data_IF_212929380853
#
_entry.id   IF_212929380853
#
_cell.length_a   1.000
_cell.length_b   1.000
_cell.length_c   1.000
_cell.angle_alpha   90.00
_cell.angle_beta   90.00
_cell.angle_gamma   90.00
#
_symmetry.space_group_name_H-M   'P 1'
#
loop_
_entity.id
_entity.type
_entity.pdbx_description
1 polymer ?
#
# COMPACT_ATOMS: atom_id res chain seq x y z
N UNK A 1 -1.54 12.08 10.24
CA UNK A 1 -2.48 10.63 10.29
C UNK A 1 -3.95 11.10 10.17
N UNK A 2 -5.22 10.90 9.16
CA UNK A 2 -6.35 11.12 9.35
C UNK A 2 -6.97 10.08 9.48
N UNK A 3 -8.10 9.91 10.74
CA UNK A 3 -9.02 8.82 10.88
C UNK A 3 -10.33 8.64 10.46
N UNK A 4 -11.05 8.14 9.71
CA UNK A 4 -12.31 8.29 9.50
C UNK A 4 -12.63 6.63 9.64
N UNK A 5 -14.11 6.54 10.12
CA UNK A 5 -14.98 5.42 9.91
C UNK A 5 -15.81 5.42 8.90
N UNK A 6 -15.53 3.90 8.08
CA UNK A 6 -16.75 3.81 7.19
C UNK A 6 -17.49 2.42 7.67
N UNK A 7 -18.89 2.33 6.66
CA UNK A 7 -19.51 1.24 6.72
C UNK A 7 -19.29 0.20 5.95
N UNK A 8 -19.32 -1.09 5.45
CA UNK A 8 -19.23 -1.58 4.60
C UNK A 8 -20.45 -1.26 3.20
N UNK A 9 -19.81 -1.53 2.47
CA UNK A 9 -19.65 -0.48 1.18
C UNK A 9 -19.64 1.06 1.07
N UNK A 10 -19.19 1.37 2.10
CA UNK A 10 -18.86 3.47 1.66
C UNK A 10 -17.31 2.87 1.16
N UNK A 11 -17.02 3.79 0.70
CA UNK A 11 -15.92 4.79 -0.12
C UNK A 11 -15.06 5.80 0.17
N UNK A 12 -14.15 5.68 0.47
CA UNK A 12 -12.82 6.94 0.56
C UNK A 12 -12.27 7.25 -0.72
N UNK A 13 -12.43 8.01 -1.63
CA UNK A 13 -11.36 8.97 -1.96
C UNK A 13 -10.18 9.69 -1.79
N UNK A 14 -8.78 9.15 -2.47
CA UNK A 14 -7.61 10.05 -1.71
C UNK A 14 -7.31 11.02 -3.35
N UNK A 15 -6.72 12.01 -2.89
CA UNK A 15 -6.12 12.29 -4.22
C UNK A 15 -7.21 13.44 -4.93
N UNK A 16 -7.23 13.84 -6.16
CA UNK A 16 -8.27 14.40 -7.55
C UNK A 16 -9.23 13.15 -8.31
N UNK A 17 -9.21 12.21 -7.10
CA UNK A 17 -10.18 10.87 -7.35
C UNK A 17 -9.14 10.00 -8.41
N UNK A 18 -7.93 10.07 -7.35
CA UNK A 18 -7.22 9.02 -8.62
C UNK A 18 -6.76 7.75 -7.68
N UNK A 19 -7.30 7.52 -6.43
CA UNK A 19 -7.39 6.09 -5.72
C UNK A 19 -8.48 6.21 -5.08
N UNK A 20 -9.57 5.28 -4.94
CA UNK A 20 -10.62 4.89 -4.22
C UNK A 20 -10.34 3.63 -3.41
N UNK A 21 -10.44 3.64 -2.33
CA UNK A 21 -10.65 2.82 -1.24
C UNK A 21 -12.19 2.08 -0.54
N UNK A 22 -12.06 1.17 -0.56
CA UNK A 22 -14.24 0.43 -0.66
C UNK A 22 -13.92 -0.28 0.58
N UNK A 23 -15.03 -0.11 2.03
CA UNK A 23 -15.00 -1.38 2.40
C UNK A 23 -15.94 -2.36 2.18
N UNK A 24 -15.48 -3.46 1.74
CA UNK A 24 -16.06 -4.81 0.92
C UNK A 24 -16.87 -5.53 1.94
N UNK A 25 -16.44 -5.54 3.32
CA UNK A 25 -17.03 -6.62 4.16
C UNK A 25 -15.87 -6.77 5.80
N UNK A 26 -16.67 -7.73 6.23
CA UNK A 26 -15.98 -7.45 7.52
C UNK A 26 -15.86 -8.54 8.59
N UNK A 27 -15.13 -9.69 8.87
CA UNK A 27 -15.31 -11.17 9.14
C UNK A 27 -14.27 -10.78 10.60
N UNK A 28 -15.13 -10.35 11.67
CA UNK A 28 -14.23 -10.51 12.64
C UNK A 28 -13.42 -9.67 13.04
N UNK A 29 -11.89 -9.72 12.64
CA UNK A 29 -10.85 -8.74 12.88
C UNK A 29 -10.27 -8.66 11.90
N UNK A 30 -11.05 -9.17 10.44
CA UNK A 30 -10.16 -8.82 9.10
C UNK A 30 -11.43 -8.13 8.63
N UNK A 31 -10.73 -7.19 7.33
CA UNK A 31 -11.23 -6.44 6.68
C UNK A 31 -10.89 -6.59 5.52
N UNK A 32 -11.88 -6.53 4.36
CA UNK A 32 -11.95 -6.73 2.85
C UNK A 32 -12.08 -5.17 2.30
N UNK A 33 -10.88 -5.20 2.19
CA UNK A 33 -10.58 -3.54 1.62
C UNK A 33 -10.23 -3.84 -0.47
N UNK A 34 -11.29 -3.30 -1.15
CA UNK A 34 -10.79 -3.10 -2.49
C UNK A 34 -10.18 -1.72 -2.36
N UNK A 35 -9.30 -1.56 -3.61
CA UNK A 35 -8.47 -0.05 -3.94
C UNK A 35 -8.53 -0.57 -4.82
N UNK A 36 -8.99 0.65 -5.63
CA UNK A 36 -8.58 1.20 -7.22
C UNK A 36 -7.73 1.99 -7.41
N UNK A 37 -6.43 2.05 -8.10
CA UNK A 37 -6.31 2.91 -8.26
C UNK A 37 -4.96 3.04 -9.41
N UNK A 38 -4.76 4.12 -10.28
CA UNK A 38 -4.01 3.94 -11.57
C UNK A 38 -3.00 2.93 -11.21
N UNK A 39 -2.50 2.38 -12.90
CA UNK A 39 -1.21 1.81 -13.21
C UNK A 39 0.46 2.26 -12.38
N UNK A 40 0.35 3.95 -12.25
CA UNK A 40 1.39 4.40 -11.80
C UNK A 40 1.62 4.61 -10.18
N UNK A 41 0.35 4.21 -9.95
CA UNK A 41 0.86 4.03 -8.14
C UNK A 41 0.75 2.53 -7.42
N UNK A 42 1.55 2.00 -7.37
CA UNK A 42 1.97 0.81 -6.97
C UNK A 42 1.08 0.62 -5.59
N UNK A 43 0.08 -0.91 -5.66
CA UNK A 43 -0.20 -0.47 -3.86
C UNK A 43 0.15 -1.96 -3.82
N UNK A 44 0.50 -2.14 -2.60
CA UNK A 44 1.61 -3.05 -1.66
C UNK A 44 0.74 -3.26 -0.40
N UNK A 45 1.03 -5.21 0.55
CA UNK A 45 1.13 -5.03 1.89
C UNK A 45 2.12 -4.40 2.61
N UNK A 46 1.97 -4.04 3.72
CA UNK A 46 2.94 -3.17 4.30
C UNK A 46 4.37 -3.99 4.71
N UNK A 47 4.05 -5.39 4.78
CA UNK A 47 4.67 -6.08 4.70
C UNK A 47 5.86 -6.81 4.00
N UNK A 48 4.99 -7.16 2.57
CA UNK A 48 5.70 -7.20 1.46
C UNK A 48 6.58 -5.93 0.96
N UNK A 49 5.62 -4.66 1.12
CA UNK A 49 6.44 -3.34 0.93
C UNK A 49 7.99 -2.96 1.81
N UNK A 50 8.06 -3.52 2.52
CA UNK A 50 9.61 -3.43 4.06
C UNK A 50 9.95 -4.18 3.37
N UNK A 51 10.43 -5.55 3.10
CA UNK A 51 11.24 -6.52 2.09
C UNK A 51 11.37 -5.80 1.15
N UNK A 52 10.19 -5.21 0.13
CA UNK A 52 11.26 -4.53 -0.91
C UNK A 52 12.18 -3.70 -0.73
N UNK A 53 11.47 -2.70 0.23
CA UNK A 53 12.87 -1.69 0.36
C UNK A 53 14.07 -2.14 0.85
N UNK A 54 14.22 -3.13 2.18
CA UNK A 54 15.39 -4.07 2.79
C UNK A 54 16.22 -4.27 1.59
N UNK A 55 15.68 -5.39 0.15
CA UNK A 55 16.29 -5.78 -0.47
C UNK A 55 17.07 -4.77 -1.60
N UNK A 56 16.32 -3.56 -2.00
CA UNK A 56 16.74 -2.37 -2.47
C UNK A 56 18.03 -1.96 -2.26
N UNK A 57 18.06 -1.38 -0.77
CA UNK A 57 18.83 -0.72 0.17
C UNK A 57 20.13 -1.93 0.18
N UNK A 58 20.05 -2.59 0.35
CA UNK A 58 20.87 -3.96 0.16
C UNK A 58 21.80 -3.87 -1.01
N UNK A 59 21.40 -3.94 -2.09
CA UNK A 59 21.77 -4.00 -3.53
C UNK A 59 22.30 -2.68 -3.59
N UNK A 60 22.09 -1.79 -2.98
CA UNK A 60 22.76 -0.02 -3.37
C UNK A 60 24.23 -0.11 -2.81
N UNK A 61 24.28 -0.96 -1.64
CA UNK A 61 25.21 -0.87 -0.85
C UNK A 61 26.20 -2.13 -1.04
N UNK A 62 26.09 -3.23 -2.27
CA UNK A 62 26.57 -4.42 -2.28
C UNK A 62 27.65 -3.10 -3.59
N UNK A 63 27.10 -2.61 -4.34
CA UNK A 63 27.28 -1.83 -5.54
C UNK A 63 28.31 -1.03 -5.39
N UNK A 64 28.57 -0.31 -4.22
CA UNK A 64 29.83 0.41 -3.48
C UNK A 64 30.96 -0.02 -3.27
N UNK A 65 30.80 -1.35 -2.69
CA UNK A 65 32.30 -2.10 -2.45
C UNK A 65 33.19 -3.16 -2.99
N UNK A 66 32.21 -3.16 -4.46
CA UNK A 66 32.85 -3.64 -5.76
C UNK A 66 33.36 -2.59 -6.76
N UNK A 67 33.74 -1.91 -6.43
CA UNK A 67 34.02 -0.54 -7.22
C UNK A 67 35.70 0.07 -6.70
N UNK A 68 36.04 -0.56 -5.38
CA UNK A 68 37.87 -0.45 -4.70
C UNK A 68 37.92 -2.10 -5.15
#
# INVERSE_FOLDING_TARGET
>A
MLILARKIGESLIIGNKEITVTVLGVNGNQVRIGIEAPKHISVHREEIYKKIQDALEVNDEEMQENDD
#
